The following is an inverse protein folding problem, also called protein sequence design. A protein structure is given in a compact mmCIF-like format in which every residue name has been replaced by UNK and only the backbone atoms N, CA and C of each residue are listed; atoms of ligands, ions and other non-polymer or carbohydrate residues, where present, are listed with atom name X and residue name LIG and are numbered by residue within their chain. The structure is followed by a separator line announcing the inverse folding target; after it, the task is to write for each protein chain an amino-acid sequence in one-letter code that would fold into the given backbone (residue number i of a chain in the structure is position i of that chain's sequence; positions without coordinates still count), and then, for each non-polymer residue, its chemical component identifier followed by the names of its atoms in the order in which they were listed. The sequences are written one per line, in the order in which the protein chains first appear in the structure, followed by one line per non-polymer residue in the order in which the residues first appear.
data_IF_298353310595
#
_entry.id   IF_298353310595
#
_cell.length_a   1.000
_cell.length_b   1.000
_cell.length_c   1.000
_cell.angle_alpha   90.00
_cell.angle_beta   90.00
_cell.angle_gamma   90.00
#
_symmetry.space_group_name_H-M   'P 1'
#
loop_
_entity.id
_entity.type
_entity.pdbx_description
1 polymer ?
#
# COMPACT_ATOMS: atom_id res chain seq x y z
N UNK A 1 26.00 78.99 -12.09
CA UNK A 1 26.65 78.12 -10.84
C UNK A 1 25.34 77.13 -11.29
N UNK A 2 25.27 75.95 -12.17
CA UNK A 2 24.07 75.27 -12.25
C UNK A 2 24.53 73.67 -11.29
N UNK A 3 22.90 73.53 -10.36
CA UNK A 3 23.21 72.27 -9.54
C UNK A 3 22.69 71.73 -10.27
N UNK A 4 23.16 70.64 -11.06
CA UNK A 4 22.66 68.93 -11.88
C UNK A 4 21.86 68.20 -10.38
N UNK A 5 20.32 67.99 -10.16
CA UNK A 5 20.07 67.09 -9.42
C UNK A 5 20.39 65.67 -10.12
N UNK A 6 20.88 64.82 -9.84
CA UNK A 6 21.07 63.27 -9.60
C UNK A 6 20.14 62.61 -8.79
N UNK A 7 19.17 62.27 -9.81
CA UNK A 7 17.73 61.30 -9.39
C UNK A 7 18.37 59.69 -9.27
N UNK A 8 18.57 59.44 -8.08
CA UNK A 8 18.67 57.75 -7.95
C UNK A 8 17.33 57.07 -7.69
N UNK A 9 17.26 56.42 -9.15
CA UNK A 9 16.73 55.07 -9.16
C UNK A 9 17.23 53.76 -8.46
N UNK A 10 16.24 53.56 -7.23
CA UNK A 10 16.93 52.56 -6.39
C UNK A 10 15.57 51.60 -6.57
N UNK A 11 16.37 50.49 -7.53
CA UNK A 11 15.67 49.46 -8.24
C UNK A 11 15.07 47.96 -6.81
N UNK A 12 14.37 48.64 -6.17
CA UNK A 12 13.61 47.53 -5.23
C UNK A 12 13.24 45.69 -5.92
N UNK A 13 15.13 44.99 -5.72
CA UNK A 13 14.38 43.81 -6.52
C UNK A 13 13.73 42.64 -5.58
N UNK A 14 12.24 42.56 -5.41
CA UNK A 14 11.58 41.84 -4.91
C UNK A 14 12.01 40.41 -5.24
N UNK A 15 12.86 39.80 -4.35
CA UNK A 15 13.38 38.32 -4.46
C UNK A 15 12.20 37.48 -3.77
N UNK A 16 11.11 36.79 -4.90
CA UNK A 16 9.98 35.89 -4.36
C UNK A 16 10.87 34.49 -3.91
N UNK A 17 10.90 34.37 -2.64
CA UNK A 17 11.49 33.35 -1.99
C UNK A 17 10.19 32.05 -2.51
N UNK A 18 10.19 31.74 -3.48
CA UNK A 18 9.67 30.13 -3.40
C UNK A 18 10.06 29.35 -2.13
N UNK A 19 8.93 29.54 -1.14
CA UNK A 19 8.84 28.82 -0.53
C UNK A 19 8.74 26.94 -0.74
N UNK A 20 9.86 26.09 -1.03
CA UNK A 20 9.09 24.99 -1.97
C UNK A 20 8.34 23.93 -0.69
N UNK A 21 7.29 23.27 -0.26
CA UNK A 21 6.22 22.99 0.13
C UNK A 21 7.03 21.62 0.65
N UNK A 22 7.04 21.42 1.64
CA UNK A 22 7.62 20.12 1.78
C UNK A 22 6.55 19.17 1.70
N UNK A 23 7.74 17.93 1.17
CA UNK A 23 6.16 16.83 0.48
C UNK A 23 5.94 16.32 1.66
N UNK A 24 4.74 15.64 1.55
CA UNK A 24 4.06 14.71 2.31
C UNK A 24 4.49 13.30 2.44
N UNK A 25 4.73 12.91 3.77
CA UNK A 25 5.13 11.39 3.67
C UNK A 25 4.68 11.10 4.68
N UNK A 26 4.01 9.84 3.64
CA UNK A 26 3.00 8.73 3.25
C UNK A 26 3.45 7.07 3.50
N UNK A 27 3.36 6.67 4.45
CA UNK A 27 3.64 5.35 4.80
C UNK A 27 2.40 4.45 4.01
N UNK A 28 2.82 3.49 3.10
CA UNK A 28 2.23 2.99 2.62
C UNK A 28 2.57 1.22 2.77
N UNK A 29 1.37 0.37 3.31
CA UNK A 29 1.65 -0.98 3.44
C UNK A 29 2.55 -1.50 1.99
N UNK A 30 3.03 -2.38 2.17
CA UNK A 30 3.95 -3.01 0.88
C UNK A 30 2.85 -3.85 -0.25
N UNK A 31 2.20 -4.19 0.13
CA UNK A 31 0.92 -4.98 -1.01
C UNK A 31 0.36 -3.62 -1.79
N UNK A 32 0.68 -2.38 -1.40
CA UNK A 32 -0.55 -1.34 -2.22
C UNK A 32 0.59 -0.17 -3.08
N UNK A 33 2.16 -0.66 -2.71
CA UNK A 33 3.25 -0.35 -3.73
C UNK A 33 2.89 0.33 -5.14
N UNK A 34 2.93 -0.72 -5.90
CA UNK A 34 2.60 -0.33 -7.42
C UNK A 34 2.17 0.45 -7.41
N UNK A 35 0.40 0.25 -6.62
CA UNK A 35 -0.87 1.27 -6.90
C UNK A 35 -0.79 2.87 -6.33
N UNK A 36 0.00 2.95 -5.70
CA UNK A 36 0.13 4.35 -4.96
C UNK A 36 0.96 4.65 -5.59
N UNK A 37 2.48 3.96 -6.95
CA UNK A 37 3.18 5.26 -6.82
C UNK A 37 1.68 5.87 -8.36
N UNK A 38 1.24 4.39 -9.01
CA UNK A 38 0.13 5.30 -10.13
C UNK A 38 -0.74 6.38 -9.51
N UNK A 39 -0.90 5.81 -8.49
CA UNK A 39 -1.80 7.11 -7.57
C UNK A 39 -0.98 8.44 -7.74
N UNK A 40 0.20 8.69 -7.04
CA UNK A 40 0.82 9.89 -6.59
C UNK A 40 0.82 10.59 -8.05
N UNK A 41 1.42 9.35 -8.88
CA UNK A 41 1.98 10.25 -10.52
C UNK A 41 1.01 10.68 -11.06
N UNK A 42 -0.83 10.40 -10.83
CA UNK A 42 -1.88 10.63 -11.05
C UNK A 42 -2.24 12.20 -10.64
N UNK A 43 -2.27 12.25 -8.95
CA UNK A 43 -2.61 13.32 -7.94
C UNK A 43 -1.39 14.52 -8.56
N UNK A 44 -0.22 14.23 -8.33
CA UNK A 44 0.70 15.52 -9.24
C UNK A 44 0.62 15.95 -9.83
N UNK A 45 0.01 15.21 -11.14
CA UNK A 45 -0.45 15.72 -11.82
C UNK A 45 -1.54 17.19 -12.45
N UNK A 46 -2.31 17.41 -10.96
CA UNK A 46 -3.03 17.97 -11.11
C UNK A 46 -3.36 19.20 -9.82
N UNK A 47 -1.97 18.83 -8.87
CA UNK A 47 -1.68 19.23 -7.69
C UNK A 47 -0.19 19.82 -7.25
N UNK A 48 -0.12 20.89 -6.84
CA UNK A 48 1.04 21.39 -6.81
C UNK A 48 1.93 20.54 -5.40
N UNK A 49 0.96 19.37 -4.73
CA UNK A 49 1.91 19.02 -3.28
C UNK A 49 2.58 18.26 -4.73
N UNK A 50 3.67 17.26 -3.63
CA UNK A 50 4.75 16.42 -3.65
C UNK A 50 4.61 15.48 -3.10
N UNK A 51 4.25 13.83 -2.97
CA UNK A 51 4.28 12.75 -2.15
C UNK A 51 5.39 11.87 -1.85
N UNK A 52 5.85 12.13 -0.61
CA UNK A 52 7.16 11.04 -0.75
C UNK A 52 6.75 9.61 0.27
N UNK A 53 7.11 8.60 -0.50
CA UNK A 53 6.55 7.49 -0.44
C UNK A 53 7.46 6.69 0.45
N UNK A 54 7.08 5.74 1.47
CA UNK A 54 7.74 5.10 2.19
C UNK A 54 6.96 3.51 2.44
N UNK A 55 7.61 2.17 1.98
CA UNK A 55 7.14 0.83 2.03
C UNK A 55 7.51 0.37 3.00
N UNK A 56 6.96 -0.42 3.72
CA UNK A 56 7.13 -1.96 4.77
C UNK A 56 5.54 -2.10 5.27
N UNK A 57 5.73 -3.34 5.87
CA UNK A 57 4.90 -4.04 6.42
C UNK A 57 3.77 -3.05 7.51
N UNK A 58 2.31 -3.05 7.79
CA UNK A 58 1.22 -1.96 8.25
C UNK A 58 2.17 -2.08 10.00
N UNK A 59 2.38 -3.42 9.98
CA UNK A 59 2.71 -3.66 11.54
C UNK A 59 3.96 -2.80 12.19
N UNK A 60 4.82 -2.74 11.05
CA UNK A 60 6.29 -2.06 10.68
C UNK A 60 5.84 -0.36 11.26
N UNK A 61 5.15 0.32 10.24
CA UNK A 61 4.60 1.46 10.90
C UNK A 61 3.71 1.71 11.84
N UNK A 62 3.42 0.90 12.32
CA UNK A 62 2.46 1.43 13.30
C UNK A 62 3.33 1.06 14.46
N UNK A 63 4.44 0.32 14.48
CA UNK A 63 5.68 0.82 15.65
C UNK A 63 6.09 1.73 15.25
N UNK A 64 7.02 2.26 14.09
CA UNK A 64 7.52 3.80 14.13
C UNK A 64 6.29 4.64 14.17
N UNK A 65 4.87 4.67 13.73
CA UNK A 65 4.42 6.04 14.13
C UNK A 65 4.17 5.98 15.70
N UNK A 66 3.93 5.00 16.78
CA UNK A 66 4.14 5.01 17.89
C UNK A 66 5.40 5.70 18.52
N UNK A 67 6.51 5.37 17.71
CA UNK A 67 7.84 6.05 17.91
C UNK A 67 7.84 7.20 17.53
N UNK A 68 7.23 8.35 17.00
CA UNK A 68 7.23 9.00 16.50
C UNK A 68 7.39 9.55 15.47
N UNK A 69 8.03 8.79 14.39
CA UNK A 69 8.96 8.72 13.19
C UNK A 69 7.37 9.55 12.69
N UNK A 70 8.19 10.67 11.33
CA UNK A 70 7.54 11.25 10.61
C UNK A 70 6.57 11.76 9.79
N UNK A 71 5.76 11.14 9.82
CA UNK A 71 4.64 10.24 8.16
C UNK A 71 3.52 11.20 9.24
N UNK A 72 2.85 11.72 7.89
CA UNK A 72 1.45 12.55 7.78
C UNK A 72 0.26 11.72 7.75
N UNK A 73 0.35 10.62 6.58
CA UNK A 73 -0.92 9.29 6.51
C UNK A 73 0.22 8.38 5.93
N UNK A 74 -1.02 6.93 7.10
CA UNK A 74 -0.95 5.98 6.79
C UNK A 74 -1.73 5.01 6.15
N UNK A 75 -1.26 4.37 4.90
CA UNK A 75 -1.79 3.03 4.43
C UNK A 75 -1.91 1.68 5.06
N UNK A 76 -2.65 1.44 5.93
CA UNK A 76 -2.53 0.72 6.24
C UNK A 76 -3.17 -0.80 5.75
N UNK A 77 -2.80 -2.04 5.30
CA UNK A 77 -3.45 -3.35 4.94
C UNK A 77 -4.28 -3.73 5.71
N UNK A 78 -4.56 -3.82 6.84
CA UNK A 78 -5.78 -4.00 7.67
C UNK A 78 -6.48 -2.57 8.39
N UNK A 79 -7.52 -2.72 9.00
CA UNK A 79 -8.39 -1.99 9.98
C UNK A 79 -7.51 -1.93 11.73
N UNK A 80 -7.01 -2.50 11.95
CA UNK A 80 -6.32 -2.87 13.19
C UNK A 80 -5.79 -1.94 13.78
N UNK A 81 -4.48 -1.68 12.87
CA UNK A 81 -3.38 -0.45 13.53
C UNK A 81 -3.74 1.05 13.18
N UNK A 82 -4.60 1.00 12.07
CA UNK A 82 -5.13 1.95 12.29
C UNK A 82 -6.66 2.53 13.36
N UNK A 83 -7.07 1.79 13.53
CA UNK A 83 -7.78 1.72 14.88
C UNK A 83 -6.83 1.77 16.21
N UNK A 84 -6.35 0.81 16.32
CA UNK A 84 -5.03 1.11 17.24
C UNK A 84 -4.85 2.58 17.85
N UNK A 85 -4.03 3.43 16.51
CA UNK A 85 -3.82 4.46 16.84
C UNK A 85 -4.62 5.23 17.11
N UNK A 86 -5.79 5.35 16.69
CA UNK A 86 -7.07 6.21 16.56
C UNK A 86 -7.28 6.22 18.05
N UNK A 87 -7.15 4.86 18.80
CA UNK A 87 -7.33 4.59 20.26
C UNK A 87 -6.38 5.75 21.08
N UNK A 88 -5.26 6.10 21.03
CA UNK A 88 -4.08 6.28 21.15
C UNK A 88 -4.20 7.68 20.93
N UNK A 89 -4.90 8.29 20.26
CA UNK A 89 -5.14 9.66 19.89
C UNK A 89 -4.23 10.48 18.56
N UNK A 90 -3.46 9.57 18.24
CA UNK A 90 -2.59 9.37 17.08
C UNK A 90 -3.15 9.81 15.82
N UNK A 91 -4.06 9.76 15.30
CA UNK A 91 -5.15 10.00 14.52
C UNK A 91 -5.79 11.04 14.17
N UNK A 92 -5.95 12.07 13.29
CA UNK A 92 -6.74 12.93 13.29
C UNK A 92 -8.36 12.85 13.11
N UNK A 93 -9.29 12.88 14.06
CA UNK A 93 -10.95 12.49 14.18
C UNK A 93 -11.69 12.65 13.16
N UNK A 94 -12.55 11.37 12.42
CA UNK A 94 -13.13 11.75 11.20
C UNK A 94 -12.28 11.04 10.27
N UNK A 95 -10.84 11.32 9.97
CA UNK A 95 -9.62 11.22 8.70
C UNK A 95 -10.01 9.85 8.21
N UNK A 96 -10.24 8.55 9.15
CA UNK A 96 -10.37 7.31 8.86
C UNK A 96 -11.08 6.75 7.63
N UNK A 97 -10.80 6.41 6.54
CA UNK A 97 -11.89 5.16 6.02
C UNK A 97 -11.35 4.12 4.88
N UNK A 98 -11.96 3.26 4.58
CA UNK A 98 -11.60 1.72 3.80
C UNK A 98 -11.65 2.21 2.52
N UNK A 99 -9.96 2.55 1.86
CA UNK A 99 -9.95 2.50 0.72
C UNK A 99 -9.24 1.95 -0.35
N UNK A 100 -9.54 0.15 0.21
CA UNK A 100 -9.51 -0.80 -0.81
C UNK A 100 -9.97 -2.40 0.29
N UNK A 101 -10.27 -3.59 -0.48
CA UNK A 101 -10.73 -4.57 0.00
C UNK A 101 -9.52 -5.35 -0.77
N UNK A 102 -8.21 -5.77 -0.14
CA UNK A 102 -7.26 -6.78 -0.66
C UNK A 102 -7.73 -8.02 -1.20
N UNK A 103 -6.84 -8.85 -1.96
CA UNK A 103 -7.02 -10.27 -2.68
C UNK A 103 -5.85 -10.92 -2.72
N UNK A 104 -6.17 -11.87 -1.86
CA UNK A 104 -4.91 -12.81 -2.19
C UNK A 104 -5.12 -13.94 -3.33
N UNK A 105 -3.70 -13.94 -3.61
CA UNK A 105 -3.55 -15.46 -4.20
C UNK A 105 -2.35 -16.15 -3.98
N UNK A 106 -2.08 -17.28 -4.60
CA UNK A 106 -0.69 -17.85 -4.42
C UNK A 106 -0.06 -18.49 -5.94
N UNK A 107 0.87 -17.95 -6.18
CA UNK A 107 1.69 -17.49 -7.21
C UNK A 107 2.80 -18.53 -7.37
N UNK A 108 3.25 -18.49 -8.73
CA UNK A 108 4.40 -19.40 -9.00
C UNK A 108 5.08 -18.95 -10.02
N UNK A 109 6.43 -18.83 -10.47
CA UNK A 109 7.20 -18.28 -11.69
C UNK A 109 7.32 -19.80 -12.36
N UNK A 110 7.04 -21.06 -11.55
CA UNK A 110 7.62 -22.33 -12.25
C UNK A 110 6.37 -22.99 -13.55
N UNK A 111 7.07 -22.78 -14.95
CA UNK A 111 6.19 -23.37 -15.79
C UNK A 111 5.36 -24.84 -15.63
N UNK A 112 6.20 -25.73 -14.84
CA UNK A 112 5.85 -26.95 -14.49
C UNK A 112 4.47 -26.77 -13.29
N UNK A 113 4.21 -25.61 -12.93
CA UNK A 113 2.97 -25.79 -11.97
C UNK A 113 1.81 -24.99 -12.49
N UNK A 114 1.82 -25.08 -13.52
CA UNK A 114 1.28 -23.78 -14.67
C UNK A 114 -0.34 -24.75 -14.43
N UNK A 115 -1.43 -23.66 -14.56
CA UNK A 115 -3.19 -24.44 -14.06
C UNK A 115 -2.68 -25.35 -13.03
N UNK A 116 -2.04 -25.77 -12.45
CA UNK A 116 -2.28 -26.26 -11.33
C UNK A 116 -1.07 -26.30 -9.45
N UNK A 117 -1.47 -24.48 -9.61
CA UNK A 117 -0.69 -24.02 -8.52
C UNK A 117 -1.82 -24.37 -7.10
N UNK A 118 -3.18 -24.07 -7.35
CA UNK A 118 -4.03 -24.70 -6.06
C UNK A 118 -4.19 -26.45 -5.91
N UNK A 119 -3.86 -27.17 -6.51
CA UNK A 119 -3.25 -28.49 -6.71
C UNK A 119 -1.90 -28.80 -5.92
N UNK A 120 -1.05 -28.30 -6.71
CA UNK A 120 0.24 -28.11 -5.80
C UNK A 120 0.36 -27.89 -4.72
N UNK A 121 -0.52 -26.77 -4.09
CA UNK A 121 -0.63 -26.12 -2.58
C UNK A 121 -1.28 -27.37 -1.53
N UNK A 122 -2.21 -28.05 -2.26
CA UNK A 122 -3.20 -28.55 -1.33
C UNK A 122 -2.66 -30.31 -1.39
N UNK A 123 -1.42 -30.72 -2.19
CA UNK A 123 -0.48 -31.79 -2.12
C UNK A 123 0.74 -31.80 -1.38
N UNK A 124 0.73 -30.51 -0.83
CA UNK A 124 2.09 -30.38 -0.57
C UNK A 124 3.15 -30.21 -1.44
N UNK A 125 3.34 -30.24 -2.64
CA UNK A 125 4.26 -30.33 -4.42
C UNK A 125 4.76 -29.07 -4.34
N UNK A 126 5.03 -29.30 -3.17
CA UNK A 126 6.62 -27.70 -3.30
C UNK A 126 7.48 -28.12 -2.05
N UNK A 127 8.80 -27.19 -2.38
CA UNK A 127 9.52 -27.56 -1.80
C UNK A 127 9.84 -26.44 -0.64
N UNK A 128 9.26 -25.32 -1.07
CA UNK A 128 9.62 -24.37 -0.47
C UNK A 128 8.42 -23.33 -0.90
N UNK A 129 7.56 -22.59 0.26
CA UNK A 129 6.23 -21.51 0.31
C UNK A 129 6.47 -20.57 0.85
N UNK A 130 6.69 -19.04 0.27
CA UNK A 130 6.61 -18.06 1.05
C UNK A 130 5.71 -17.48 1.22
N UNK A 131 5.54 -16.54 2.40
CA UNK A 131 4.33 -16.54 3.30
C UNK A 131 5.15 -15.33 4.12
N UNK A 132 4.23 -13.87 4.21
CA UNK A 132 4.62 -12.66 5.00
C UNK A 132 4.45 -12.81 6.30
N UNK A 133 5.26 -12.34 7.36
CA UNK A 133 5.22 -12.54 8.73
C UNK A 133 3.99 -12.48 9.25
N UNK A 134 3.01 -12.78 9.47
CA UNK A 134 1.64 -12.81 10.35
C UNK A 134 1.67 -11.95 11.21
N UNK A 135 2.78 -11.62 11.98
CA UNK A 135 2.84 -10.83 13.44
C UNK A 135 2.79 -9.35 13.02
N UNK A 136 3.13 -9.37 11.70
CA UNK A 136 3.51 -7.70 11.36
C UNK A 136 2.87 -6.93 10.33
N UNK A 137 2.48 -8.15 9.54
CA UNK A 137 1.59 -8.13 7.72
C UNK A 137 0.87 -8.97 7.62
N UNK A 138 -0.73 -8.05 7.09
CA UNK A 138 -2.12 -8.83 7.12
C UNK A 138 -2.34 -9.87 6.13
N UNK A 139 -1.63 -9.21 5.31
CA UNK A 139 -1.83 -10.57 4.23
C UNK A 139 -1.16 -11.92 4.55
N UNK A 140 -0.06 -11.67 5.69
CA UNK A 140 0.34 -12.97 6.47
C UNK A 140 -0.42 -13.65 7.19
N UNK A 141 -1.43 -13.06 8.18
CA UNK A 141 -2.53 -13.67 8.15
C UNK A 141 -3.48 -13.99 7.54
N UNK A 142 -3.87 -13.68 6.63
CA UNK A 142 -5.03 -14.58 5.66
C UNK A 142 -4.17 -15.22 4.82
N UNK A 143 -2.56 -15.44 4.58
CA UNK A 143 -1.89 -16.61 4.33
C UNK A 143 -2.36 -18.00 5.22
N UNK A 144 -2.00 -17.36 6.52
CA UNK A 144 -2.25 -18.82 7.43
C UNK A 144 -3.44 -19.09 7.99
N UNK A 145 -5.33 -17.68 7.75
CA UNK A 145 -5.64 -18.40 7.93
C UNK A 145 -6.13 -19.73 5.97
N UNK A 146 -5.70 -19.11 4.95
CA UNK A 146 -6.02 -20.40 4.17
C UNK A 146 -5.22 -21.44 4.45
N UNK A 147 -4.04 -21.73 5.14
CA UNK A 147 -3.71 -23.10 5.51
C UNK A 147 -4.05 -23.74 6.46
N UNK A 148 -4.54 -22.82 7.33
CA UNK A 148 -5.57 -23.46 8.20
C UNK A 148 -6.55 -23.95 7.53
N UNK A 149 -7.27 -23.21 6.92
CA UNK A 149 -8.48 -23.97 6.00
C UNK A 149 -8.75 -25.14 5.65
N UNK A 150 -7.50 -24.97 4.89
CA UNK A 150 -6.81 -26.35 4.14
C UNK A 150 -6.33 -27.31 4.69
N UNK A 151 -6.41 -27.39 6.19
CA UNK A 151 -5.76 -28.15 6.94
C UNK A 151 -3.90 -28.57 7.11
N UNK A 152 -3.55 -27.65 6.13
CA UNK A 152 -2.20 -27.18 5.75
C UNK A 152 -0.70 -26.81 6.68
N UNK A 153 -0.86 -26.38 8.02
CA UNK A 153 -0.12 -25.67 8.39
C UNK A 153 1.12 -26.68 8.86
N UNK A 154 0.65 -27.44 9.88
CA UNK A 154 1.77 -28.47 10.54
C UNK A 154 2.52 -29.31 9.21
N UNK A 155 2.04 -29.87 7.99
CA UNK A 155 2.71 -29.91 7.03
C UNK A 155 3.37 -29.79 6.05
N UNK A 156 3.08 -28.63 6.24
CA UNK A 156 3.88 -27.22 5.12
C UNK A 156 4.86 -26.13 6.21
N UNK A 157 4.89 -25.97 7.72
CA UNK A 157 5.86 -25.38 8.25
C UNK A 157 7.00 -25.33 7.81
N UNK A 158 7.56 -26.53 7.93
CA UNK A 158 8.91 -26.98 7.74
C UNK A 158 9.81 -26.65 6.59
N UNK A 159 8.50 -26.18 5.17
CA UNK A 159 8.78 -25.44 3.94
C UNK A 159 8.40 -23.93 4.24
N UNK A 160 8.25 -23.28 4.93
CA UNK A 160 8.43 -21.78 4.85
C UNK A 160 9.37 -21.02 4.68
N UNK A 161 9.18 -20.16 3.64
CA UNK A 161 10.15 -19.17 3.27
C UNK A 161 9.76 -17.79 3.55
N UNK A 162 9.74 -17.30 5.38
CA UNK A 162 9.01 -15.90 6.09
C UNK A 162 9.63 -14.86 4.64
N UNK A 163 8.72 -14.05 4.60
CA UNK A 163 9.52 -12.43 4.41
C UNK A 163 8.80 -11.38 4.86
N UNK A 164 9.39 -10.36 5.43
CA UNK A 164 8.54 -9.09 5.90
C UNK A 164 7.62 -8.71 6.25
N UNK A 165 7.74 -8.72 4.80
CA UNK A 165 5.63 -8.35 4.31
C UNK A 165 5.72 -8.96 2.74
N UNK A 166 4.74 -8.64 2.38
CA UNK A 166 4.11 -9.33 0.80
C UNK A 166 4.98 -8.83 -0.15
N UNK A 167 5.46 -7.72 -0.21
CA UNK A 167 6.35 -7.51 -1.26
C UNK A 167 7.85 -8.28 -1.19
N UNK A 168 8.15 -8.61 -0.23
CA UNK A 168 9.70 -9.62 0.03
C UNK A 168 9.23 -11.49 -0.45
N UNK A 169 7.90 -11.19 0.06
CA UNK A 169 7.20 -12.76 -0.38
C UNK A 169 7.18 -12.76 -1.72
N UNK A 170 6.55 -11.70 -2.58
CA UNK A 170 6.43 -11.55 -4.08
C UNK A 170 8.03 -12.07 -4.54
N UNK A 171 9.06 -11.33 -3.88
CA UNK A 171 10.55 -11.47 -4.40
C UNK A 171 11.09 -12.51 -3.86
N UNK A 172 11.19 -13.36 -3.30
CA UNK A 172 11.45 -14.74 -3.18
C UNK A 172 10.94 -15.56 -4.20
N UNK A 173 9.47 -15.73 -4.98
CA UNK A 173 9.10 -16.43 -5.60
C UNK A 173 9.70 -16.14 -6.81
N UNK A 174 9.88 -14.71 -7.33
CA UNK A 174 10.01 -13.76 -8.07
C UNK A 174 11.39 -14.27 -8.61
N UNK A 175 12.50 -14.78 -8.07
CA UNK A 175 13.66 -14.66 -7.91
C UNK A 175 14.02 -16.23 -7.38
N UNK A 176 13.31 -17.39 -7.71
CA UNK A 176 13.07 -18.74 -7.49
C UNK A 176 13.36 -19.48 -6.23
N UNK A 177 13.95 -18.69 -5.03
CA UNK A 177 14.41 -19.18 -3.73
C UNK A 177 12.63 -19.83 -2.83
N UNK A 178 11.96 -19.33 -3.84
CA UNK A 178 10.30 -20.15 -3.33
C UNK A 178 9.86 -20.95 -4.39
N UNK A 179 9.26 -21.86 -4.24
CA UNK A 179 8.22 -22.44 -5.78
C UNK A 179 7.32 -22.01 -5.38
N UNK A 180 6.29 -21.53 -4.81
CA UNK A 180 4.86 -20.75 -4.49
C UNK A 180 5.17 -19.57 -3.09
N UNK A 181 4.11 -18.95 -3.56
CA UNK A 181 4.20 -17.98 -2.35
C UNK A 181 2.70 -17.10 -2.48
N UNK A 182 2.23 -17.00 -1.09
CA UNK A 182 0.96 -16.02 -1.08
C UNK A 182 1.69 -14.73 -1.33
N UNK A 183 1.01 -14.27 -2.28
CA UNK A 183 1.27 -13.03 -2.57
C UNK A 183 -0.24 -11.61 -2.32
N UNK A 184 0.12 -10.48 -2.73
CA UNK A 184 -1.35 -9.54 -2.98
C UNK A 184 -1.78 -10.17 -4.72
N UNK A 185 -2.62 -9.63 -4.97
CA UNK A 185 -3.04 -10.28 -6.18
C UNK A 185 -2.66 -8.92 -7.30
N UNK A 186 -2.71 -7.60 -6.43
CA UNK A 186 -2.08 -6.44 -7.18
C UNK A 186 -0.83 -6.40 -7.63
N UNK A 187 -0.12 -7.27 -6.75
CA UNK A 187 1.86 -7.46 -7.36
C UNK A 187 1.41 -8.24 -8.56
N UNK A 188 0.46 -8.45 -9.31
CA UNK A 188 0.22 -9.30 -10.66
C UNK A 188 -0.42 -8.61 -12.03
N UNK A 189 -1.09 -7.64 -10.99
CA UNK A 189 -1.97 -6.89 -11.85
C UNK A 189 -1.25 -5.43 -11.88
N UNK A 190 -1.79 -4.28 -13.00
CA UNK A 190 -1.38 -2.96 -12.92
C UNK A 190 -0.94 -2.90 -14.47
N UNK A 191 -0.72 -1.62 -15.44
CA UNK A 191 -0.42 -1.07 -16.87
C UNK A 191 0.96 -1.62 -17.22
N UNK A 192 1.85 -1.80 -16.16
CA UNK A 192 3.39 -1.86 -16.03
C UNK A 192 3.67 -3.25 -16.40
N UNK A 193 2.72 -4.05 -16.31
CA UNK A 193 3.28 -5.53 -16.64
C UNK A 193 3.36 -6.13 -18.11
N UNK A 194 4.27 -5.47 -18.79
CA UNK A 194 4.47 -5.50 -20.02
C UNK A 194 4.53 -7.23 -20.58
N UNK A 195 5.22 -7.84 -19.93
CA UNK A 195 5.51 -9.26 -20.38
C UNK A 195 4.88 -10.64 -19.71
N UNK A 196 3.61 -10.60 -20.01
CA UNK A 196 2.52 -11.67 -19.86
C UNK A 196 3.11 -12.95 -19.33
N UNK A 197 3.92 -12.96 -20.61
CA UNK A 197 4.81 -14.37 -21.11
C UNK A 197 6.00 -15.17 -19.16
N UNK A 198 6.25 -13.70 -18.99
CA UNK A 198 7.68 -13.96 -17.32
C UNK A 198 6.31 -13.71 -16.23
N UNK A 199 4.87 -13.91 -16.10
CA UNK A 199 4.10 -13.52 -14.61
C UNK A 199 4.00 -14.60 -13.75
N UNK A 200 4.24 -16.08 -14.68
CA UNK A 200 4.45 -17.43 -14.37
C UNK A 200 2.69 -17.46 -13.83
N UNK A 201 1.93 -18.65 -13.07
CA UNK A 201 0.66 -18.98 -12.81
C UNK A 201 0.21 -18.76 -11.32
N UNK A 202 -0.82 -18.10 -11.23
CA UNK A 202 -1.09 -18.20 -10.07
C UNK A 202 -2.92 -18.82 -9.91
N UNK A 203 -3.15 -19.00 -8.34
CA UNK A 203 -4.43 -19.45 -7.96
C UNK A 203 -5.33 -18.58 -7.32
N UNK A 204 -6.03 -17.51 -7.68
CA UNK A 204 -6.78 -16.82 -6.70
C UNK A 204 -7.64 -17.71 -5.42
N UNK A 205 -7.09 -17.25 -4.39
CA UNK A 205 -7.81 -17.42 -3.34
C UNK A 205 -9.62 -17.50 -3.25
N UNK A 206 -10.02 -18.25 -2.85
CA UNK A 206 -11.37 -17.98 -2.78
C UNK A 206 -11.74 -17.00 -1.52
N UNK A 207 -12.51 -16.01 -0.91
CA UNK A 207 -13.03 -14.85 -0.01
C UNK A 207 -13.08 -15.82 1.20
N UNK A 208 -14.00 -16.97 0.86
CA UNK A 208 -14.18 -17.40 1.94
C UNK A 208 -13.23 -18.56 2.96
N UNK A 209 -12.00 -18.25 2.36
CA UNK A 209 -11.10 -19.15 2.87
C UNK A 209 -10.08 -18.00 4.08
N UNK A 210 -10.51 -17.14 3.69
CA UNK A 210 -9.71 -15.93 4.58
C UNK A 210 -10.72 -14.69 5.26
N UNK A 211 -10.84 -14.32 6.11
CA UNK A 211 -11.28 -13.07 6.22
C UNK A 211 -11.00 -11.72 5.69
N UNK A 212 -11.78 -11.09 4.90
CA UNK A 212 -11.91 -9.80 4.40
C UNK A 212 -10.63 -9.30 4.42
N UNK A 213 -9.66 -8.49 3.42
CA UNK A 213 -8.41 -7.82 3.80
C UNK A 213 -8.73 -6.23 3.52
N UNK A 214 -9.56 -5.59 4.71
CA UNK A 214 -10.20 -4.62 4.69
C UNK A 214 -8.76 -3.41 4.97
N UNK A 215 -8.97 -2.52 4.17
CA UNK A 215 -7.35 -1.71 4.41
C UNK A 215 -7.70 -0.36 4.50
N UNK A 216 -7.15 0.34 5.76
CA UNK A 216 -7.65 1.77 6.04
C UNK A 216 -6.49 2.31 5.98
N UNK A 217 -7.19 3.80 5.63
CA UNK A 217 -6.40 4.91 5.47
C UNK A 217 -6.68 6.06 6.75
N UNK A 218 -5.74 6.78 7.43
CA UNK A 218 -5.68 7.53 8.25
C UNK A 218 -4.72 8.82 8.05
N UNK A 219 -5.43 10.30 8.77
CA UNK A 219 -4.65 11.60 8.87
C UNK A 219 -4.10 11.36 10.07
N UNK A 220 -2.51 11.78 10.12
CA UNK A 220 -2.04 11.28 11.60
C UNK A 220 -1.95 12.75 12.26
N UNK A 221 -2.25 12.45 13.23
CA UNK A 221 -2.14 13.99 13.95
C UNK A 221 -1.42 14.68 13.93
N UNK A 222 -0.34 14.95 14.49
CA UNK A 222 0.81 15.15 13.52
C UNK A 222 0.53 16.47 12.36
N UNK A 223 -0.01 15.83 11.61
CA UNK A 223 -0.21 16.17 9.95
C UNK A 223 -1.90 16.91 10.05
N UNK A 224 -2.72 17.25 11.13
CA UNK A 224 -3.80 17.72 11.08
C UNK A 224 -3.77 19.09 10.27
N UNK A 225 -2.79 19.65 10.59
CA UNK A 225 -2.37 21.13 9.94
C UNK A 225 -1.72 21.11 8.06
N UNK A 226 -1.76 20.08 7.86
CA UNK A 226 -0.98 19.84 6.46
C UNK A 226 -2.15 19.38 5.37
N UNK A 227 -2.28 20.44 4.57
CA UNK A 227 -3.19 20.73 3.11
C UNK A 227 -2.92 19.71 2.57
N UNK A 228 -1.68 19.65 2.09
CA UNK A 228 -1.17 18.62 1.04
C UNK A 228 -2.32 17.09 1.37
N UNK A 229 -2.07 17.05 2.60
CA UNK A 229 -2.26 15.43 2.81
C UNK A 229 -3.49 15.46 2.64
N UNK A 230 -4.34 16.56 2.99
CA UNK A 230 -5.91 16.66 3.36
C UNK A 230 -6.34 16.35 1.48
N UNK A 231 -5.68 16.77 0.88
CA UNK A 231 -5.80 17.21 -0.75
C UNK A 231 -5.77 15.90 -1.20
N UNK A 232 -4.42 15.17 -0.99
CA UNK A 232 -4.07 13.75 -1.11
C UNK A 232 -5.24 12.64 -0.86
N UNK A 233 -5.69 12.69 0.56
CA UNK A 233 -6.83 11.83 1.15
C UNK A 233 -8.19 12.20 0.14
N UNK A 234 -8.60 13.62 -0.02
CA UNK A 234 -9.51 14.08 -0.99
C UNK A 234 -9.87 13.38 -1.98
N UNK A 235 -8.27 13.47 -2.98
CA UNK A 235 -8.32 12.55 -4.23
C UNK A 235 -8.60 10.79 -4.13
N UNK A 236 -7.99 10.67 -3.27
CA UNK A 236 -8.38 9.25 -3.06
C UNK A 236 -10.03 8.45 -2.71
N UNK A 237 -10.47 9.65 -2.64
CA UNK A 237 -12.33 9.74 -2.90
C UNK A 237 -12.86 9.95 -4.32
N UNK A 238 -12.31 10.28 -5.32
CA UNK A 238 -12.14 10.42 -6.73
C UNK A 238 -12.71 9.00 -7.12
N UNK A 239 -13.37 8.86 -8.55
CA UNK A 239 -13.72 7.87 -9.37
C UNK A 239 -12.11 7.65 -10.37
N UNK A 240 -11.83 8.80 -10.46
CA UNK A 240 -9.62 8.47 -10.78
C UNK A 240 -9.68 7.39 -9.88
N UNK A 241 -9.15 7.77 -8.21
CA UNK A 241 -8.21 6.87 -8.16
C UNK A 241 -8.81 5.41 -7.23
N UNK A 242 -10.58 5.77 -7.65
CA UNK A 242 -11.26 4.20 -7.36
C UNK A 242 -10.87 3.36 -8.57
N UNK A 243 -10.93 3.62 -9.82
CA UNK A 243 -10.96 2.75 -11.08
C UNK A 243 -9.13 2.62 -10.98
N UNK A 244 -8.47 3.24 -11.05
CA UNK A 244 -6.88 2.84 -10.33
C UNK A 244 -7.09 1.71 -9.77
N UNK A 245 -7.40 1.97 -8.80
CA UNK A 245 -7.47 0.59 -7.49
C UNK A 245 -8.03 -0.58 -8.02
N UNK A 246 -9.08 -0.50 -8.83
CA UNK A 246 -10.12 -1.45 -8.91
C UNK A 246 -8.81 -2.15 -10.18
N UNK A 247 -8.46 -1.26 -10.82
CA UNK A 247 -7.53 -1.91 -12.15
C UNK A 247 -6.40 -2.77 -11.52
N UNK A 248 -5.90 -2.49 -10.28
CA UNK A 248 -4.86 -3.56 -9.67
C UNK A 248 -5.64 -4.48 -8.86
N UNK A 249 -6.87 -4.96 -8.97
CA UNK A 249 -7.43 -5.47 -8.26
C UNK A 249 -7.94 -6.00 -7.15
N UNK A 250 -7.83 -4.73 -6.52
CA UNK A 250 -8.44 -4.29 -5.28
C UNK A 250 -10.12 -4.55 -5.68
N UNK A 251 -11.26 -4.78 -4.29
CA UNK A 251 -12.17 -4.22 -4.28
C UNK A 251 -12.59 -3.46 -3.84
N UNK A 252 -13.68 -2.03 -4.58
CA UNK A 252 -13.61 -0.84 -4.00
C UNK A 252 -14.77 -0.80 -3.31
N UNK A 253 -15.56 0.00 -2.06
CA UNK A 253 -16.68 0.03 -1.84
C UNK A 253 -17.14 0.73 -2.53
N UNK A 254 -18.50 0.64 -2.74
CA UNK A 254 -19.14 2.21 -3.56
C UNK A 254 -19.69 2.38 -2.59
N UNK A 255 -19.59 3.96 -2.38
CA UNK A 255 -19.75 4.84 -1.61
C UNK A 255 -21.19 5.90 -1.64
N UNK A 256 -21.86 5.02 -1.81
CA UNK A 256 -23.29 5.40 -1.81
C UNK A 256 -23.52 5.31 -0.24
N UNK A 257 -23.14 5.92 0.32
CA UNK A 257 -23.13 5.55 2.32
C UNK A 257 -22.34 6.42 2.93
N UNK A 258 -21.95 7.76 2.12
CA UNK A 258 -20.83 8.30 3.51
C UNK A 258 -21.02 9.70 2.92
N UNK A 259 -21.71 10.06 4.15
CA UNK A 259 -21.76 11.96 3.66
C UNK A 259 -20.30 12.74 3.74
N UNK A 260 -20.38 13.89 3.42
CA UNK A 260 -19.01 14.39 3.18
C UNK A 260 -18.06 14.82 4.57
N UNK A 261 -16.94 14.48 4.94
CA UNK A 261 -16.36 15.31 5.87
C UNK A 261 -16.09 16.46 5.79
N UNK A 262 -16.93 16.87 6.47
CA UNK A 262 -16.95 18.88 6.83
C UNK A 262 -15.42 19.01 7.17
#
# INVERSE_FOLDING_TARGET
MTIKKVLGFILVSIFTLCTEAKPVLVAVASNFSNTMKVLVSEFEKTSDYQIALSFASSGKFYAQIKQGAPYDVFFSADQAKPDALQTEGLVVAGSRFTYAIGRLAVWSTRTEFANQIETKLKKGAFNKLALANAKIAPYGIASLEVLKHLALIDSSQSKWVQGENIAQTYQFVRSGNADLGFIALSQLLGKNQRNKSQQGSYWLVPDTMHRPIKQDVVLLQRAENNQGARVFLDFMHTDKARNIIAQYGYQVSDSTSGEPVL
#
